data_IF_446722572893
#
_entry.id   IF_446722572893
#
_cell.length_a   1.000
_cell.length_b   1.000
_cell.length_c   1.000
_cell.angle_alpha   90.00
_cell.angle_beta   90.00
_cell.angle_gamma   90.00
#
_symmetry.space_group_name_H-M   'P 1'
#
loop_
_entity.id
_entity.type
_entity.pdbx_description
1 polymer ?
#
# COMPACT_ATOMS: atom_id res chain seq x y z
N UNK A 1 14.98 -4.45 10.70
CA UNK A 1 15.57 -2.54 11.02
C UNK A 1 14.71 -1.96 10.02
N UNK A 2 13.94 -1.18 10.68
CA UNK A 2 13.33 -0.15 9.66
C UNK A 2 14.29 0.86 9.58
N UNK A 3 14.64 2.01 8.56
CA UNK A 3 15.89 2.85 8.64
C UNK A 3 14.61 4.30 8.95
N UNK A 4 14.86 5.23 9.11
CA UNK A 4 14.15 7.27 9.07
C UNK A 4 14.28 7.06 7.57
N UNK A 5 12.79 7.65 7.67
CA UNK A 5 12.66 8.01 5.90
C UNK A 5 14.07 9.22 5.49
N UNK A 6 14.32 9.71 6.16
CA UNK A 6 15.32 11.10 6.31
C UNK A 6 16.52 10.51 5.35
N UNK A 7 17.13 9.31 5.81
CA UNK A 7 18.10 8.81 5.43
C UNK A 7 17.75 7.08 4.31
N UNK A 8 17.14 6.89 4.30
CA UNK A 8 16.77 6.30 2.64
C UNK A 8 16.15 7.23 1.82
N UNK A 9 15.54 8.49 2.01
CA UNK A 9 15.37 9.64 0.90
C UNK A 9 16.90 9.87 0.30
N UNK A 10 17.67 10.44 1.64
CA UNK A 10 18.84 10.83 1.14
C UNK A 10 19.74 9.68 0.28
N UNK A 11 19.83 8.16 0.89
CA UNK A 11 20.25 7.72 -0.30
C UNK A 11 20.20 7.38 -1.57
N UNK A 12 18.91 7.64 -1.90
CA UNK A 12 18.10 7.50 -2.71
C UNK A 12 18.69 8.89 -3.73
N UNK A 13 18.32 10.02 -3.05
CA UNK A 13 18.64 10.62 -4.35
C UNK A 13 20.06 10.67 -4.17
N UNK A 14 20.86 10.90 -3.76
CA UNK A 14 22.26 10.49 -3.94
C UNK A 14 22.47 9.11 -5.64
N UNK A 15 21.70 8.23 -5.47
CA UNK A 15 21.96 7.23 -6.50
C UNK A 15 21.20 7.79 -7.24
N UNK A 16 19.85 8.47 -7.72
CA UNK A 16 20.05 9.14 -8.81
C UNK A 16 20.89 9.93 -9.24
N UNK A 17 21.27 10.96 -8.59
CA UNK A 17 22.69 11.71 -9.03
C UNK A 17 23.50 10.96 -9.81
N UNK A 18 24.18 9.82 -9.09
CA UNK A 18 25.30 8.98 -9.74
C UNK A 18 24.87 8.79 -10.24
N UNK A 19 23.67 7.68 -11.32
CA UNK A 19 22.52 7.35 -12.34
C UNK A 19 22.54 8.33 -13.50
N UNK A 20 22.65 9.57 -12.84
CA UNK A 20 22.41 10.82 -13.78
C UNK A 20 20.68 10.73 -14.29
N UNK A 21 20.20 9.94 -13.42
CA UNK A 21 18.34 9.96 -13.54
C UNK A 21 18.03 11.09 -13.93
N UNK A 22 16.48 11.09 -14.70
CA UNK A 22 16.08 12.68 -15.13
C UNK A 22 14.68 12.56 -14.25
N UNK A 23 14.83 12.93 -13.13
CA UNK A 23 13.89 12.46 -12.26
C UNK A 23 12.68 14.43 -12.51
N UNK A 24 11.57 14.68 -12.84
CA UNK A 24 10.53 15.63 -12.84
C UNK A 24 10.99 16.70 -11.46
N UNK A 25 11.17 17.66 -11.26
CA UNK A 25 11.99 18.27 -10.06
C UNK A 25 10.37 18.85 -9.27
N UNK A 26 9.19 18.97 -9.58
CA UNK A 26 8.09 18.72 -9.16
C UNK A 26 7.00 17.78 -8.78
N UNK A 27 8.03 16.55 -9.24
CA UNK A 27 7.45 15.16 -8.72
C UNK A 27 8.65 14.54 -8.00
N UNK A 28 9.69 14.84 -7.69
CA UNK A 28 10.51 14.31 -7.26
C UNK A 28 10.62 13.83 -5.75
N UNK A 29 9.93 14.94 -4.91
CA UNK A 29 9.72 14.63 -3.29
C UNK A 29 8.66 13.60 -3.01
N UNK A 30 7.95 13.93 -4.29
CA UNK A 30 6.81 12.84 -4.08
C UNK A 30 6.94 11.49 -4.38
N UNK A 31 7.54 11.03 -5.33
CA UNK A 31 8.48 9.99 -5.99
C UNK A 31 9.35 9.19 -4.53
N UNK A 32 10.05 10.13 -4.06
CA UNK A 32 11.03 9.33 -2.85
C UNK A 32 10.22 9.08 -1.82
N UNK A 33 9.29 10.20 -1.72
CA UNK A 33 8.02 9.56 -0.76
C UNK A 33 6.98 8.35 -0.93
N UNK A 34 7.25 8.38 -2.06
CA UNK A 34 6.39 6.78 -2.50
C UNK A 34 7.37 5.68 -2.56
N UNK A 35 8.87 5.91 -2.86
CA UNK A 35 9.35 4.64 -2.65
C UNK A 35 9.51 4.40 -1.58
N UNK A 36 9.96 5.38 -0.34
CA UNK A 36 9.73 4.72 0.90
C UNK A 36 8.61 4.26 1.41
N UNK A 37 7.61 4.57 1.00
CA UNK A 37 6.48 3.52 1.28
C UNK A 37 5.77 2.50 1.02
N UNK A 38 6.45 2.15 -0.31
CA UNK A 38 6.86 1.31 -0.94
C UNK A 38 7.73 0.18 0.13
N UNK A 39 8.72 0.68 0.48
CA UNK A 39 10.03 0.09 0.78
C UNK A 39 9.34 -0.16 2.61
N UNK A 40 8.50 0.00 3.02
CA UNK A 40 8.05 0.38 4.37
C UNK A 40 9.58 0.18 5.14
N UNK A 41 10.57 0.88 4.51
CA UNK A 41 11.60 1.26 5.97
C UNK A 41 13.01 0.67 5.91
N UNK A 42 12.97 -0.43 4.27
CA UNK A 42 13.60 -1.43 4.13
C UNK A 42 14.69 -0.73 2.66
N UNK A 43 16.09 -0.12 2.77
CA UNK A 43 16.57 0.46 2.42
C UNK A 43 16.87 -0.38 0.93
N UNK A 44 16.81 -1.67 0.93
CA UNK A 44 16.60 -2.84 -0.52
C UNK A 44 15.65 -2.67 -0.95
N UNK A 45 14.46 -2.59 -0.97
CA UNK A 45 13.27 -2.49 -1.04
C UNK A 45 12.85 -1.39 -1.99
N UNK A 46 13.29 -0.24 -1.49
CA UNK A 46 13.58 1.27 -1.83
C UNK A 46 14.66 1.21 -3.13
N UNK A 47 15.59 0.77 -2.96
CA UNK A 47 16.62 0.43 -4.06
C UNK A 47 16.03 0.03 -5.41
N UNK A 48 15.24 -1.05 -4.92
CA UNK A 48 14.77 -1.94 -6.12
C UNK A 48 13.13 -1.36 -6.86
N UNK A 49 12.64 -0.98 -6.14
CA UNK A 49 11.58 0.21 -6.56
C UNK A 49 12.03 1.41 -7.66
N UNK A 50 13.30 1.85 -7.02
CA UNK A 50 14.04 3.35 -7.95
C UNK A 50 14.20 1.99 -9.25
N UNK A 51 15.12 1.41 -9.22
CA UNK A 51 15.21 0.42 -10.06
C UNK A 51 14.65 0.27 -11.01
N UNK A 52 13.21 -0.59 -10.84
CA UNK A 52 12.10 -0.88 -11.53
C UNK A 52 11.41 0.06 -11.92
N UNK A 53 11.10 0.97 -11.44
CA UNK A 53 10.72 2.26 -12.18
C UNK A 53 11.12 3.04 -12.98
N UNK A 54 12.84 3.05 -13.19
CA UNK A 54 14.14 3.23 -14.73
C UNK A 54 13.60 2.34 -15.21
N UNK A 55 13.77 0.86 -15.20
CA UNK A 55 13.80 0.12 -16.33
C UNK A 55 12.99 -0.02 -16.95
N UNK A 56 11.70 0.38 -15.96
CA UNK A 56 9.96 0.61 -16.78
C UNK A 56 9.68 1.55 -17.47
N UNK A 57 10.87 2.75 -17.65
CA UNK A 57 10.71 4.24 -18.35
C UNK A 57 9.52 5.00 -17.82
N UNK A 58 9.37 4.60 -16.17
CA UNK A 58 8.40 5.30 -15.61
C UNK A 58 8.77 6.36 -14.70
N UNK A 59 10.00 6.98 -15.12
CA UNK A 59 10.76 8.02 -14.65
C UNK A 59 10.44 9.29 -15.38
N UNK A 60 10.10 9.24 -16.82
CA UNK A 60 10.10 10.35 -17.51
C UNK A 60 9.04 11.11 -17.47
N UNK A 61 7.86 10.59 -17.38
CA UNK A 61 6.09 10.44 -17.31
C UNK A 61 5.95 10.75 -15.45
N UNK A 62 6.73 9.62 -14.77
CA UNK A 62 6.74 9.60 -13.36
C UNK A 62 5.07 10.07 -12.85
N UNK A 63 4.30 8.89 -13.42
CA UNK A 63 3.39 8.28 -12.92
C UNK A 63 2.81 7.20 -11.99
N UNK A 64 2.86 8.28 -10.42
CA UNK A 64 2.96 7.27 -9.15
C UNK A 64 2.04 6.25 -8.71
N UNK A 65 0.98 6.28 -9.72
CA UNK A 65 -0.15 5.50 -9.33
C UNK A 65 0.41 3.97 -10.40
N UNK A 66 0.78 4.56 -11.15
CA UNK A 66 1.26 3.39 -12.08
C UNK A 66 2.81 2.38 -10.88
N UNK A 67 3.66 3.41 -10.37
CA UNK A 67 4.66 3.00 -9.45
C UNK A 67 4.25 1.91 -8.41
N UNK A 68 2.87 2.59 -7.78
CA UNK A 68 2.10 1.89 -6.79
C UNK A 68 1.52 0.19 -7.01
N UNK A 69 0.81 0.03 -8.45
CA UNK A 69 0.23 -0.98 -8.81
C UNK A 69 1.52 -1.69 -9.00
N UNK A 70 2.57 -1.52 -9.90
CA UNK A 70 3.66 -2.39 -10.13
C UNK A 70 4.24 -2.69 -8.86
N UNK A 71 3.93 -2.29 -7.94
CA UNK A 71 4.58 -2.47 -6.47
C UNK A 71 3.69 -3.50 -5.80
N UNK A 72 2.59 -4.15 -6.15
CA UNK A 72 1.61 -4.62 -5.46
C UNK A 72 0.65 -3.88 -4.10
N UNK A 73 1.10 -2.70 -4.72
CA UNK A 73 -0.41 -1.71 -3.95
C UNK A 73 -1.59 -1.02 -4.69
N UNK A 74 -2.65 -1.13 -3.58
CA UNK A 74 -3.56 -0.26 -4.64
C UNK A 74 -3.31 1.25 -4.75
N UNK A 75 -3.69 2.05 -5.71
CA UNK A 75 -3.52 3.25 -6.33
C UNK A 75 -4.20 3.93 -5.67
N UNK A 76 -4.28 5.54 -5.61
CA UNK A 76 -5.23 6.36 -4.37
C UNK A 76 -6.46 5.98 -5.20
N UNK A 77 -7.24 6.00 -6.52
CA UNK A 77 -8.21 6.11 -6.72
C UNK A 77 -8.78 4.59 -6.57
N UNK A 78 -8.19 3.75 -6.49
CA UNK A 78 -8.81 2.24 -6.07
C UNK A 78 -9.03 2.30 -3.88
N UNK A 79 -8.09 3.09 -3.99
CA UNK A 79 -7.93 2.80 -1.84
C UNK A 79 -9.39 3.60 -1.81
N UNK A 80 -9.51 5.03 -1.91
CA UNK A 80 -10.61 5.64 -2.20
C UNK A 80 -11.77 4.80 -2.12
N UNK A 81 -12.20 4.46 -3.66
CA UNK A 81 -12.99 3.60 -3.74
C UNK A 81 -14.03 2.63 -2.64
N UNK A 82 -12.64 1.72 -2.28
CA UNK A 82 -12.47 1.05 -0.89
C UNK A 82 -13.09 1.43 -0.04
N UNK A 83 -12.18 2.54 0.38
CA UNK A 83 -12.63 3.00 1.50
C UNK A 83 -14.44 3.89 1.55
N UNK A 84 -14.71 3.99 0.54
CA UNK A 84 -15.99 4.78 0.07
C UNK A 84 -17.29 3.41 0.01
N UNK A 85 -16.49 2.40 -0.32
CA UNK A 85 -17.80 1.20 -0.21
C UNK A 85 -17.63 0.51 1.47
N UNK A 86 -16.17 0.68 1.96
CA UNK A 86 -16.28 0.19 3.22
C UNK A 86 -17.45 1.16 4.14
N UNK A 87 -17.32 2.79 4.02
CA UNK A 87 -18.27 3.31 4.81
C UNK A 87 -19.41 3.42 4.93
N UNK A 88 -19.95 3.19 3.03
CA UNK A 88 -21.68 2.66 3.26
C UNK A 88 -22.00 1.03 3.49
N UNK A 89 -20.86 0.31 4.00
CA UNK A 89 -21.40 -1.06 5.02
C UNK A 89 -21.97 -1.93 3.86
N UNK A 90 -21.06 -1.29 2.41
CA UNK A 90 -21.64 -2.68 0.83
C UNK A 90 -20.14 -3.46 0.73
N UNK A 91 -20.53 -4.67 1.38
CA UNK A 91 -19.77 -5.38 1.16
C UNK A 91 -19.10 -5.70 0.01
N UNK A 92 -20.39 -5.93 -0.91
CA UNK A 92 -20.32 -6.41 -2.63
C UNK A 92 -19.63 -5.55 -3.31
N UNK A 93 -19.65 -4.24 -3.21
CA UNK A 93 -19.22 -3.08 -3.61
C UNK A 93 -17.17 -3.08 -3.11
N UNK A 94 -17.20 -3.70 -1.89
CA UNK A 94 -15.86 -3.72 -1.13
C UNK A 94 -14.94 -4.78 -2.08
N UNK A 95 -15.73 -5.90 -1.93
CA UNK A 95 -15.00 -7.46 -2.62
C UNK A 95 -15.06 -6.96 -4.29
N UNK A 96 -16.09 -6.10 -4.87
CA UNK A 96 -15.75 -5.82 -6.39
C UNK A 96 -14.47 -5.13 -6.63
N UNK A 97 -14.27 -4.26 -5.51
CA UNK A 97 -12.92 -2.86 -5.62
C UNK A 97 -11.41 -4.15 -5.33
N UNK A 98 -11.83 -4.59 -4.51
CA UNK A 98 -10.44 -5.91 -4.31
C UNK A 98 -10.38 -6.83 -5.65
N UNK A 99 -11.34 -7.47 -6.31
CA UNK A 99 -11.13 -8.28 -7.48
C UNK A 99 -10.90 -7.55 -9.01
N UNK A 100 -11.47 -5.99 -8.42
CA UNK A 100 -10.63 -5.55 -10.19
C UNK A 100 -9.05 -5.05 -10.44
N UNK A 101 -8.64 -5.68 -8.92
CA UNK A 101 -6.84 -5.28 -8.97
C UNK A 101 -5.96 -6.73 -9.52
N UNK A 102 -5.68 -6.70 -10.74
CA UNK A 102 -4.76 -7.65 -11.44
C UNK A 102 -3.60 -7.94 -10.42
N UNK A 103 -2.81 -7.32 -9.89
CA UNK A 103 -1.96 -7.37 -9.38
C UNK A 103 -1.78 -6.76 -7.99
N UNK A 104 -2.11 -7.93 -6.45
CA UNK A 104 -2.45 -7.20 -5.44
C UNK A 104 -1.34 -8.48 -4.72
N UNK A 105 -0.80 -7.49 -4.04
CA UNK A 105 0.09 -8.47 -2.49
C UNK A 105 -0.66 -8.18 -1.23
N UNK A 106 -0.77 -9.19 -1.40
CA UNK A 106 -1.89 -9.56 -0.14
C UNK A 106 -0.99 -8.60 1.51
N UNK A 107 -0.18 -9.28 1.57
CA UNK A 107 0.45 -8.49 2.70
C UNK A 107 0.93 -7.02 2.40
N UNK A 108 0.71 -6.37 1.02
CA UNK A 108 0.92 -4.83 1.12
C UNK A 108 -0.24 -4.53 1.06
N UNK A 109 -1.69 -5.15 0.82
CA UNK A 109 -3.03 -4.39 0.60
C UNK A 109 -3.01 -4.29 1.96
N UNK A 110 -2.69 -5.79 3.17
CA UNK A 110 -3.37 -5.61 4.34
C UNK A 110 -2.72 -4.77 4.92
N UNK A 111 -1.62 -3.93 4.97
CA UNK A 111 -0.45 -2.97 5.19
C UNK A 111 -1.28 -1.45 5.23
N UNK A 112 -1.60 -1.15 3.90
CA UNK A 112 -2.23 -0.16 3.22
C UNK A 112 -3.93 -0.05 3.70
N UNK A 113 -4.14 -1.36 3.85
CA UNK A 113 -5.74 -0.85 4.57
C UNK A 113 -5.62 -0.55 6.33
N UNK A 114 -4.97 -1.53 6.55
CA UNK A 114 -4.37 -0.74 7.93
C UNK A 114 -3.85 0.40 8.47
N UNK A 115 -3.65 1.21 7.53
CA UNK A 115 -3.06 2.61 7.19
C UNK A 115 -4.02 3.72 7.07
N UNK A 116 -4.83 2.90 6.28
CA UNK A 116 -6.52 4.03 5.90
C UNK A 116 -7.55 3.61 7.26
N UNK A 117 -7.45 2.70 8.01
CA UNK A 117 -8.23 2.29 8.89
C UNK A 117 -8.65 3.83 9.76
N UNK A 118 -7.76 4.78 10.20
CA UNK A 118 -8.18 5.34 10.49
C UNK A 118 -9.12 7.03 9.66
N UNK A 119 -9.29 6.42 8.27
CA UNK A 119 -10.32 7.16 7.41
C UNK A 119 -11.64 6.61 7.28
N UNK A 120 -11.89 4.90 8.08
CA UNK A 120 -12.82 4.32 8.21
C UNK A 120 -13.54 4.94 9.63
N UNK A 121 -14.68 4.69 9.80
CA UNK A 121 -15.60 5.48 11.04
C UNK A 121 -15.66 4.27 12.05
N UNK A 122 -14.90 3.54 12.75
CA UNK A 122 -14.59 2.42 13.12
C UNK A 122 -15.00 2.94 14.66
N UNK A 123 -16.06 2.10 15.63
CA UNK A 123 -16.04 2.21 17.12
C UNK A 123 -14.83 2.29 17.69
N UNK A 124 -14.55 3.09 18.58
CA UNK A 124 -13.32 3.35 19.08
C UNK A 124 -13.10 1.88 19.95
N UNK A 125 -13.88 1.68 20.23
CA UNK A 125 -13.99 0.38 21.86
C UNK A 125 -13.19 -1.01 20.45
N UNK A 126 -13.86 -0.35 19.58
CA UNK A 126 -13.32 -2.28 18.74
C UNK A 126 -11.83 -1.89 17.63
N UNK A 127 -11.39 -0.45 17.94
CA UNK A 127 -10.24 -0.73 16.67
C UNK A 127 -8.94 -1.64 17.32
N UNK A 128 -8.59 -1.75 18.71
CA UNK A 128 -7.95 -2.70 19.27
C UNK A 128 -7.98 -3.82 18.67
N UNK A 129 -9.64 -4.83 18.90
CA UNK A 129 -9.60 -5.98 18.45
C UNK A 129 -9.80 -6.32 16.58
N UNK A 130 -10.14 -4.90 16.19
CA UNK A 130 -9.87 -4.98 14.74
C UNK A 130 -8.26 -4.88 14.39
N UNK A 131 -7.40 -4.45 14.98
CA UNK A 131 -5.99 -3.90 14.71
C UNK A 131 -5.63 -5.78 15.01
N UNK A 132 -5.81 -6.57 15.91
CA UNK A 132 -5.38 -7.71 16.48
C UNK A 132 -5.63 -8.56 15.15
N UNK A 133 -7.29 -8.64 14.68
CA UNK A 133 -7.73 -9.75 13.57
C UNK A 133 -6.87 -8.97 12.48
N UNK A 134 -6.39 -7.71 12.11
CA UNK A 134 -5.35 -7.98 11.00
C UNK A 134 -3.85 -8.50 11.13
N UNK A 135 -3.80 -8.63 12.77
CA UNK A 135 -2.05 -9.36 12.47
C UNK A 135 -2.42 -11.01 12.28
N UNK A 136 -3.80 -11.66 12.80
CA UNK A 136 -4.00 -12.80 12.67
C UNK A 136 -3.91 -13.12 11.04
N UNK A 137 -5.07 -12.21 10.11
CA UNK A 137 -4.87 -12.26 8.81
C UNK A 137 -3.75 -12.42 8.28
N UNK A 138 -3.20 -11.59 8.56
CA UNK A 138 -1.38 -11.40 8.05
C UNK A 138 -0.44 -12.80 8.39
N UNK A 139 -0.49 -13.01 9.37
CA UNK A 139 -0.25 -14.71 9.78
C UNK A 139 -0.60 -15.69 9.19
N UNK A 140 -1.96 -15.83 9.17
CA UNK A 140 -2.78 -17.15 8.04
C UNK A 140 -2.24 -17.01 6.92
N UNK A 141 -2.23 -15.94 6.28
CA UNK A 141 -1.49 -16.00 4.72
C UNK A 141 -0.31 -15.94 4.87
N UNK A 142 0.84 -15.68 5.77
CA UNK A 142 2.32 -16.11 6.14
C UNK A 142 2.08 -17.99 6.20
N UNK A 143 1.05 -18.38 6.46
CA UNK A 143 1.02 -19.73 7.04
C UNK A 143 0.37 -20.50 5.65
N UNK A 144 0.24 -19.56 4.75
CA UNK A 144 -0.33 -20.30 3.17
C UNK A 144 -2.16 -20.21 2.87
N UNK A 145 -2.57 -19.68 4.11
CA UNK A 145 -4.08 -19.88 4.20
C UNK A 145 -4.64 -19.25 2.93
N UNK A 146 -5.74 -19.31 1.91
CA UNK A 146 -6.19 -18.62 0.78
C UNK A 146 -6.44 -17.27 1.02
N UNK A 147 -5.68 -16.14 0.41
CA UNK A 147 -5.62 -15.27 0.72
C UNK A 147 -6.58 -14.03 0.34
N UNK A 148 -7.94 -14.71 -0.74
CA UNK A 148 -9.36 -14.06 -1.01
C UNK A 148 -10.40 -14.31 -0.09
N UNK A 149 -10.05 -15.83 0.79
CA UNK A 149 -11.02 -15.65 1.78
C UNK A 149 -10.83 -14.61 2.62
N UNK A 150 -9.10 -14.85 3.29
CA UNK A 150 -8.78 -13.96 4.38
C UNK A 150 -9.27 -12.59 4.27
N UNK A 151 -8.59 -11.97 2.73
CA UNK A 151 -9.13 -10.48 2.79
C UNK A 151 -10.73 -10.73 2.65
N UNK A 152 -11.58 -11.50 2.31
CA UNK A 152 -13.14 -11.40 2.09
C UNK A 152 -13.28 -11.33 4.31
N UNK A 153 -12.46 -12.16 4.82
CA UNK A 153 -12.84 -12.27 6.30
C UNK A 153 -12.86 -10.86 6.85
N UNK A 154 -11.64 -10.19 6.47
CA UNK A 154 -11.12 -9.17 7.04
C UNK A 154 -12.49 -7.77 6.59
N UNK A 155 -12.69 -7.91 4.86
CA UNK A 155 -13.91 -6.77 4.93
C UNK A 155 -14.47 -6.86 5.61
N UNK A 156 -15.63 -8.11 6.22
CA UNK A 156 -16.49 -8.32 6.78
C UNK A 156 -16.66 -7.52 8.12
N UNK A 157 -15.25 -8.07 8.96
CA UNK A 157 -14.64 -7.39 10.06
C UNK A 157 -14.90 -6.33 10.34
N UNK A 158 -14.44 -5.42 9.36
CA UNK A 158 -14.33 -3.73 8.98
C UNK A 158 -15.57 -3.44 9.22
N UNK A 159 -16.21 -3.78 8.01
CA UNK A 159 -17.67 -3.51 7.82
C UNK A 159 -18.77 -3.48 9.43
N UNK A 160 -18.84 -4.89 9.91
CA UNK A 160 -19.41 -5.04 10.89
C UNK A 160 -19.04 -4.41 12.16
N UNK A 161 -17.46 -3.83 12.32
CA UNK A 161 -17.23 -2.73 13.82
C UNK A 161 -17.58 -1.34 13.25
N UNK A 162 -18.11 -0.49 12.21
CA UNK A 162 -18.49 0.76 11.73
C UNK A 162 -19.68 1.34 12.50
N UNK A 163 -19.43 2.16 12.91
CA UNK A 163 -20.68 2.75 13.24
C UNK A 163 -21.38 3.31 13.06
#
# INVERSE_FOLDING_TARGET
MTLPKEKIVERLKYIANVEKLHIPPEKAEKFFDLLFFISGGDLRKAINSLQMSVSLELVENLDLNEILKISGFMDESTLENLITALKSKDFTKSKYVIDSIETLDSRNFIRQLLEALSSVDIKTEKIAKLKSFFGEIDYRISQGANEQIQISALLGEIIGNIK
#
